data_IF_913172802517
#
_entry.id   IF_913172802517
#
_cell.length_a   1.000
_cell.length_b   1.000
_cell.length_c   1.000
_cell.angle_alpha   90.00
_cell.angle_beta   90.00
_cell.angle_gamma   90.00
#
_symmetry.space_group_name_H-M   'P 1'
#
loop_
_entity.id
_entity.type
_entity.pdbx_description
1 polymer ?
#
# COMPACT_ATOMS: atom_id res chain seq x y z
N UNK A 1 -19.90 -12.15 11.29
CA UNK A 1 -18.94 -13.17 11.13
C UNK A 1 -18.82 -13.85 9.85
N UNK A 2 -17.14 -13.95 9.66
CA UNK A 2 -16.53 -14.21 8.68
C UNK A 2 -16.61 -15.78 8.65
N UNK A 3 -16.33 -16.25 7.39
CA UNK A 3 -16.46 -17.41 7.06
C UNK A 3 -15.26 -18.42 7.52
N UNK A 4 -14.69 -19.24 8.05
CA UNK A 4 -13.30 -19.46 8.58
C UNK A 4 -12.34 -20.13 7.40
N UNK A 5 -13.03 -20.21 6.03
CA UNK A 5 -12.19 -20.69 5.37
C UNK A 5 -12.66 -19.91 3.67
N UNK A 6 -13.30 -18.43 3.59
CA UNK A 6 -13.15 -17.75 2.74
C UNK A 6 -11.85 -16.53 2.31
N UNK A 7 -11.83 -16.71 1.09
CA UNK A 7 -11.39 -15.46 0.80
C UNK A 7 -12.09 -14.24 1.31
N UNK A 8 -11.38 -13.75 1.92
CA UNK A 8 -11.48 -12.13 2.26
C UNK A 8 -12.20 -11.17 0.93
N UNK A 9 -13.26 -10.16 1.47
CA UNK A 9 -13.80 -9.70 -0.28
C UNK A 9 -13.05 -8.52 0.24
N UNK A 10 -13.05 -7.71 -1.15
CA UNK A 10 -12.19 -6.25 -1.13
C UNK A 10 -13.12 -5.30 0.24
N UNK A 11 -14.31 -5.56 0.55
CA UNK A 11 -15.02 -4.52 0.98
C UNK A 11 -14.47 -4.92 2.77
N UNK A 12 -14.26 -6.26 3.20
CA UNK A 12 -13.40 -6.86 4.48
C UNK A 12 -12.21 -6.02 4.45
N UNK A 13 -11.49 -5.82 3.63
CA UNK A 13 -9.49 -5.39 3.99
C UNK A 13 -9.87 -4.16 3.32
N UNK A 14 -10.42 -3.63 2.92
CA UNK A 14 -10.84 -2.10 2.76
C UNK A 14 -10.98 -1.68 4.33
N UNK A 15 -11.93 -2.06 5.06
CA UNK A 15 -12.77 -1.66 6.02
C UNK A 15 -11.80 -1.98 7.24
N UNK A 16 -10.68 -3.15 6.81
CA UNK A 16 -9.63 -3.47 8.12
C UNK A 16 -8.37 -2.78 7.72
N UNK A 17 -7.94 -2.45 6.89
CA UNK A 17 -6.91 -1.82 6.37
C UNK A 17 -7.05 0.00 7.04
N UNK A 18 -8.35 0.45 6.37
CA UNK A 18 -8.71 1.62 6.96
C UNK A 18 -8.62 2.18 9.26
N UNK A 19 -9.80 0.78 9.49
CA UNK A 19 -9.65 0.72 10.55
C UNK A 19 -8.13 0.63 11.66
N UNK A 20 -7.38 0.09 10.78
CA UNK A 20 -5.54 0.12 11.20
C UNK A 20 -4.85 1.64 11.13
N UNK A 21 -5.59 2.27 9.76
CA UNK A 21 -4.57 3.08 9.74
C UNK A 21 -5.44 4.45 10.66
N UNK A 22 -6.38 4.64 10.70
CA UNK A 22 -7.16 5.10 11.77
C UNK A 22 -6.72 5.18 13.21
N UNK A 23 -6.40 3.80 13.36
CA UNK A 23 -6.05 4.04 14.98
C UNK A 23 -4.53 4.05 14.99
N UNK A 24 -3.59 4.79 13.93
CA UNK A 24 -2.30 4.67 14.29
C UNK A 24 -2.04 6.55 13.56
N UNK A 25 -1.22 7.03 14.42
CA UNK A 25 -1.28 8.36 14.03
C UNK A 25 -0.55 8.36 12.77
N UNK A 26 -0.32 9.12 11.79
CA UNK A 26 0.47 9.61 10.47
C UNK A 26 0.42 8.38 9.86
N UNK A 27 -0.67 7.36 9.35
CA UNK A 27 -1.26 6.63 8.73
C UNK A 27 -2.23 6.69 7.79
N UNK A 28 -2.11 6.48 6.53
CA UNK A 28 -2.85 6.53 5.47
C UNK A 28 -2.92 5.48 4.40
N UNK A 29 -4.54 5.19 4.40
CA UNK A 29 -5.61 3.96 3.88
C UNK A 29 -5.21 3.95 2.56
N UNK A 30 -4.79 3.66 1.68
CA UNK A 30 -5.19 3.78 -0.10
C UNK A 30 -6.07 2.66 0.19
N UNK A 31 -7.44 3.09 -0.59
CA UNK A 31 -8.41 2.37 -1.18
C UNK A 31 -8.00 1.45 -2.44
N UNK A 32 -8.29 -0.13 -2.24
CA UNK A 32 -8.50 -1.30 -3.34
C UNK A 32 -8.70 -0.40 -4.41
N UNK A 33 -9.62 0.23 -5.02
CA UNK A 33 -10.31 0.41 -6.02
C UNK A 33 -9.11 2.12 -6.27
N UNK A 34 -8.28 2.46 -6.17
CA UNK A 34 -7.50 3.27 -6.11
C UNK A 34 -6.87 2.98 -7.34
N UNK A 35 -6.39 1.89 -7.52
CA UNK A 35 -5.82 1.37 -8.93
C UNK A 35 -6.63 1.44 -10.11
N UNK A 36 -8.07 1.36 -9.96
CA UNK A 36 -9.55 1.32 -10.89
C UNK A 36 -9.73 2.64 -11.07
N UNK A 37 -9.41 3.32 -10.43
CA UNK A 37 -9.62 4.55 -10.84
C UNK A 37 -8.84 6.08 -11.28
N UNK A 38 -7.89 5.75 -11.47
CA UNK A 38 -6.83 6.29 -12.38
C UNK A 38 -6.07 7.86 -11.25
N UNK A 39 -6.88 8.24 -10.27
CA UNK A 39 -6.80 9.25 -9.36
C UNK A 39 -8.00 9.23 -8.44
N UNK A 40 -7.66 8.70 -7.50
CA UNK A 40 -8.76 8.85 -6.06
C UNK A 40 -8.28 10.53 -5.02
N UNK A 41 -9.56 10.59 -5.05
CA UNK A 41 -9.44 12.05 -4.89
C UNK A 41 -8.23 12.48 -3.61
N UNK A 42 -7.23 13.42 -3.87
CA UNK A 42 -6.13 13.12 -3.30
C UNK A 42 -6.40 13.98 -1.89
N UNK A 43 -5.59 13.50 -0.80
CA UNK A 43 -6.00 13.57 0.34
C UNK A 43 -5.71 15.59 0.68
N UNK A 44 -6.08 15.99 1.50
CA UNK A 44 -5.84 17.59 1.59
C UNK A 44 -4.39 18.24 3.11
N UNK A 45 -4.71 16.72 3.87
CA UNK A 45 -3.58 16.56 4.66
C UNK A 45 -1.89 16.76 4.03
N UNK A 46 -0.90 17.14 4.27
CA UNK A 46 0.76 17.23 4.22
C UNK A 46 0.74 15.68 4.24
N UNK A 47 1.43 14.94 2.91
CA UNK A 47 1.94 13.80 2.73
C UNK A 47 3.37 13.86 3.90
N UNK A 48 3.73 14.78 3.58
CA UNK A 48 5.16 14.89 5.40
C UNK A 48 4.80 14.61 6.46
N UNK A 49 3.23 15.05 6.30
CA UNK A 49 2.80 14.19 7.88
C UNK A 49 2.78 12.94 8.07
N UNK A 50 2.87 12.25 7.09
CA UNK A 50 2.51 10.60 6.86
C UNK A 50 3.66 9.98 7.16
N UNK A 51 3.92 8.66 7.87
CA UNK A 51 5.07 7.84 7.89
C UNK A 51 4.51 7.14 7.15
N UNK A 52 3.49 6.19 6.88
CA UNK A 52 3.53 5.51 6.14
C UNK A 52 1.86 5.97 5.08
N UNK A 53 2.33 4.95 3.51
CA UNK A 53 0.67 4.35 2.94
C UNK A 53 0.51 3.32 2.50
N UNK A 54 -0.68 2.97 3.10
CA UNK A 54 -0.85 1.04 2.99
C UNK A 54 -1.76 1.09 1.48
N UNK A 55 -1.75 0.13 1.00
CA UNK A 55 -2.31 0.27 0.13
C UNK A 55 -2.47 -1.25 -0.42
N UNK A 56 -3.65 -2.25 0.40
CA UNK A 56 -4.11 -3.65 0.46
C UNK A 56 -4.25 -3.69 -1.48
N UNK A 57 -3.63 -5.07 -2.33
CA UNK A 57 -3.58 -5.25 -3.49
C UNK A 57 -4.31 -6.98 -3.43
N UNK A 58 -5.46 -7.09 -4.88
CA UNK A 58 -5.56 -8.20 -4.88
C UNK A 58 -5.43 -8.67 -6.07
N UNK A 59 -4.67 -9.90 -5.83
CA UNK A 59 -3.57 -10.44 -6.73
C UNK A 59 -4.47 -11.50 -7.59
N UNK A 60 -4.61 -11.24 -8.97
CA UNK A 60 -5.53 -12.73 -9.45
C UNK A 60 -6.94 -12.28 -8.99
N UNK A 61 -7.41 -11.85 -8.59
CA UNK A 61 -8.80 -12.03 -7.80
C UNK A 61 -8.93 -13.11 -7.38
N UNK A 62 -8.19 -13.90 -6.57
CA UNK A 62 -7.87 -14.28 -5.60
C UNK A 62 -6.98 -14.87 -4.64
N UNK A 63 -6.27 -13.75 -4.36
CA UNK A 63 -5.18 -13.41 -3.34
C UNK A 63 -4.97 -12.14 -2.74
N UNK A 64 -4.14 -11.87 -1.66
CA UNK A 64 -4.31 -10.46 -1.35
C UNK A 64 -3.15 -10.32 -1.07
N UNK A 65 -2.23 -9.45 -1.02
CA UNK A 65 -0.83 -8.62 -0.30
C UNK A 65 -0.87 -7.65 -0.34
N UNK A 66 0.00 -6.85 0.38
CA UNK A 66 -0.27 -5.35 0.90
C UNK A 66 0.95 -4.61 0.26
N UNK A 67 1.05 -3.22 -0.06
CA UNK A 67 1.92 -2.43 -0.29
C UNK A 67 2.24 -1.45 0.83
N UNK A 68 2.81 -1.56 1.32
CA UNK A 68 3.68 -0.41 2.23
C UNK A 68 4.25 0.73 1.71
N UNK A 69 4.35 2.05 1.57
CA UNK A 69 5.13 2.94 1.28
C UNK A 69 5.65 3.36 2.64
N UNK A 70 7.08 3.37 2.90
CA UNK A 70 7.54 4.32 3.27
C UNK A 70 8.09 5.75 3.48
N UNK A 71 7.48 7.13 4.10
CA UNK A 71 7.22 8.50 3.80
C UNK A 71 8.62 8.83 5.02
N UNK A 72 9.69 9.33 4.21
CA UNK A 72 10.63 10.04 5.34
C UNK A 72 10.99 11.55 4.54
N UNK A 73 10.38 12.66 4.43
CA UNK A 73 10.32 13.71 4.74
C UNK A 73 11.46 14.61 5.40
N UNK A 74 11.68 13.69 6.33
CA UNK A 74 13.21 14.76 7.42
C UNK A 74 14.57 14.08 7.18
N UNK A 75 14.40 13.24 6.03
CA UNK A 75 15.62 12.94 5.24
C UNK A 75 16.26 13.88 4.11
N UNK A 76 17.59 14.34 4.14
CA UNK A 76 17.98 15.35 2.81
C UNK A 76 18.30 14.50 1.40
N UNK A 77 18.12 14.17 0.31
CA UNK A 77 16.56 14.57 0.15
C UNK A 77 15.47 13.64 0.86
N UNK A 78 13.96 14.10 0.87
CA UNK A 78 13.13 13.16 1.22
C UNK A 78 13.07 11.97 0.58
N UNK A 79 12.46 10.83 0.91
CA UNK A 79 12.80 9.67 0.61
C UNK A 79 11.07 8.47 0.60
N UNK A 80 11.01 8.16 -0.48
CA UNK A 80 10.17 6.77 0.19
C UNK A 80 10.46 5.50 -0.48
N UNK A 81 10.08 4.22 0.52
CA UNK A 81 10.88 3.44 0.67
C UNK A 81 9.39 2.17 0.39
N UNK A 82 9.49 1.45 -0.63
CA UNK A 82 8.23 0.66 -1.06
C UNK A 82 8.55 -0.63 -0.11
N UNK A 83 7.48 -1.24 0.82
CA UNK A 83 7.40 -2.52 1.12
C UNK A 83 6.44 -3.34 0.33
N UNK A 84 7.04 -4.64 0.53
CA UNK A 84 6.05 -5.72 -0.13
C UNK A 84 5.85 -6.78 0.34
N UNK A 85 4.50 -7.29 0.57
CA UNK A 85 4.40 -8.22 1.22
C UNK A 85 3.44 -9.30 0.92
N UNK A 86 3.46 -10.44 0.63
CA UNK A 86 2.91 -11.47 -0.13
C UNK A 86 3.00 -12.80 1.14
N UNK A 87 1.66 -13.22 1.43
CA UNK A 87 2.08 -14.78 2.21
C UNK A 87 2.50 -16.05 1.78
N UNK A 88 2.87 -16.42 0.69
CA UNK A 88 2.73 -17.07 -0.32
C UNK A 88 4.66 -17.12 -0.55
N UNK A 89 4.62 -15.81 -1.01
CA UNK A 89 6.04 -15.69 -1.52
C UNK A 89 6.29 -16.08 -2.90
N UNK A 90 5.21 -16.22 -3.46
CA UNK A 90 5.16 -16.68 -4.94
C UNK A 90 5.81 -15.47 -5.97
N UNK A 91 7.03 -15.71 -6.99
CA UNK A 91 7.49 -14.73 -7.65
C UNK A 91 6.60 -14.04 -8.68
N UNK A 92 5.63 -14.91 -9.15
CA UNK A 92 4.40 -14.34 -10.00
C UNK A 92 3.59 -13.13 -9.38
N UNK A 93 3.42 -13.39 -7.59
CA UNK A 93 2.63 -12.53 -7.14
C UNK A 93 3.51 -11.11 -7.15
N UNK A 94 4.68 -11.28 -6.67
CA UNK A 94 5.66 -10.46 -6.02
C UNK A 94 5.68 -9.61 -7.77
N UNK A 95 5.81 -10.03 -9.13
CA UNK A 95 6.21 -9.01 -10.24
C UNK A 95 4.83 -8.36 -10.02
N UNK A 96 3.92 -8.74 -9.42
CA UNK A 96 2.24 -8.33 -10.00
C UNK A 96 2.24 -7.27 -8.91
N UNK A 97 2.77 -7.25 -7.82
CA UNK A 97 2.92 -6.08 -6.79
C UNK A 97 3.54 -5.33 -6.89
N UNK A 98 4.79 -5.51 -7.71
CA UNK A 98 5.54 -4.27 -8.33
C UNK A 98 4.74 -3.46 -9.57
N UNK A 99 4.33 -4.30 -10.16
CA UNK A 99 3.95 -3.42 -11.50
C UNK A 99 2.79 -2.26 -10.98
N UNK A 100 1.72 -3.40 -9.68
CA UNK A 100 0.65 -2.04 -9.17
C UNK A 100 1.24 -1.45 -8.12
N UNK A 101 2.37 -1.39 -7.30
CA UNK A 101 3.17 -0.22 -6.87
C UNK A 101 3.27 0.79 -8.16
N UNK A 102 4.06 0.61 -9.38
CA UNK A 102 4.73 0.98 -10.22
C UNK A 102 3.36 2.20 -10.92
N UNK A 103 2.92 1.81 -11.40
CA UNK A 103 1.31 2.22 -12.36
C UNK A 103 0.13 2.75 -11.23
N UNK A 104 0.12 2.83 -9.83
CA UNK A 104 -0.93 2.79 -9.00
C UNK A 104 -0.08 3.96 -8.08
N UNK A 105 0.33 3.25 -6.80
CA UNK A 105 0.67 3.57 -5.84
C UNK A 105 1.85 5.23 -5.93
N UNK A 106 2.61 4.57 -6.45
CA UNK A 106 3.86 5.92 -6.78
C UNK A 106 3.20 7.31 -7.30
N UNK A 107 2.67 6.59 -8.80
CA UNK A 107 1.96 8.18 -8.98
C UNK A 107 0.96 8.88 -8.38
N UNK A 108 0.59 7.55 -7.16
CA UNK A 108 -0.23 8.63 -6.48
C UNK A 108 0.33 9.48 -5.53
N UNK A 109 1.47 9.05 -5.18
CA UNK A 109 1.81 9.46 -3.55
C UNK A 109 2.92 10.19 -4.30
N UNK A 110 3.51 10.64 -5.74
CA UNK A 110 3.67 12.02 -6.27
C UNK A 110 3.01 13.19 -6.61
N UNK A 111 1.77 12.66 -7.03
CA UNK A 111 0.41 13.46 -7.14
C UNK A 111 0.10 14.42 -5.75
N UNK A 112 0.32 13.44 -4.74
CA UNK A 112 0.02 14.17 -3.25
C UNK A 112 1.58 15.00 -2.80
N UNK A 113 2.50 14.48 -3.14
CA UNK A 113 3.68 15.14 -3.26
C UNK A 113 3.16 16.84 -3.77
N UNK A 114 3.06 16.95 -4.91
CA UNK A 114 3.04 17.80 -5.94
C UNK A 114 1.79 19.01 -5.47
N UNK A 115 1.08 18.34 -4.76
CA UNK A 115 -0.50 19.10 -4.75
C UNK A 115 -0.30 19.43 -3.07
N UNK A 116 0.45 19.18 -2.32
CA UNK A 116 0.54 19.47 -0.85
C UNK A 116 1.79 19.81 -0.35
N UNK A 117 2.77 20.14 -1.02
CA UNK A 117 4.20 20.01 -1.00
C UNK A 117 4.73 21.53 -2.09
N UNK A 118 4.47 22.07 -1.96
CA UNK A 118 4.95 23.06 -3.50
C UNK A 118 6.32 23.46 -3.51
N UNK A 119 7.22 23.40 -4.04
CA UNK A 119 8.31 24.41 -3.98
C UNK A 119 9.46 23.52 -3.14
N UNK A 120 8.96 22.25 -2.57
CA UNK A 120 9.67 21.05 -2.39
C UNK A 120 10.29 20.33 -3.39
N UNK A 121 11.59 19.35 -3.15
CA UNK A 121 12.47 18.87 -4.34
C UNK A 121 11.41 17.51 -4.29
N UNK A 122 11.36 16.76 -5.25
CA UNK A 122 10.26 15.36 -5.29
C UNK A 122 11.29 14.54 -4.49
N UNK A 123 10.65 13.58 -3.62
CA UNK A 123 11.06 12.22 -2.78
C UNK A 123 12.10 11.50 -3.77
N UNK A 124 13.22 11.29 -3.47
CA UNK A 124 13.93 10.04 -4.12
C UNK A 124 13.14 8.90 -3.61
N UNK A 125 12.60 7.55 -4.55
CA UNK A 125 12.22 6.57 -4.70
C UNK A 125 13.30 5.21 -4.44
N UNK A 126 13.57 4.68 -3.42
CA UNK A 126 14.56 3.79 -2.87
C UNK A 126 13.94 2.44 -3.12
N UNK A 127 15.35 1.80 -3.16
CA UNK A 127 14.78 0.25 -3.52
C UNK A 127 13.64 -0.40 -2.70
N UNK A 128 13.17 -1.22 -3.51
CA UNK A 128 11.92 -1.69 -2.49
C UNK A 128 12.44 -2.94 -1.97
N UNK A 129 11.89 -3.15 -0.75
CA UNK A 129 11.84 -4.59 0.05
C UNK A 129 10.87 -5.33 0.21
N UNK A 130 11.12 -6.46 -0.12
CA UNK A 130 10.17 -7.58 0.15
C UNK A 130 10.15 -8.45 1.17
N UNK A 131 9.24 -8.32 2.05
CA UNK A 131 8.37 -9.17 3.04
C UNK A 131 8.69 -10.46 2.64
N UNK A 132 9.29 -11.51 3.27
CA UNK A 132 9.27 -12.85 3.39
C UNK A 132 8.41 -13.31 4.41
N UNK A 133 8.01 -13.17 5.54
CA UNK A 133 7.34 -13.47 6.76
C UNK A 133 6.66 -12.55 7.19
N UNK A 134 5.71 -12.90 8.05
CA UNK A 134 4.82 -14.52 7.97
C UNK A 134 4.59 -15.06 6.75
N UNK A 135 4.50 -16.52 6.66
CA UNK A 135 3.95 -17.15 5.63
C UNK A 135 2.36 -17.71 5.84
N UNK A 136 1.68 -17.33 4.90
CA UNK A 136 0.74 -18.34 5.49
C UNK A 136 0.87 -19.83 5.44
N UNK A 137 -0.26 -20.57 6.03
CA UNK A 137 -0.48 -22.10 6.59
C UNK A 137 -1.03 -22.73 5.49
N UNK A 138 -2.27 -22.02 4.90
CA UNK A 138 -3.18 -22.22 4.33
C UNK A 138 -3.16 -21.99 2.85
N UNK A 139 -4.45 -22.35 2.02
CA UNK A 139 -5.05 -21.89 0.95
C UNK A 139 -5.69 -20.23 0.74
N UNK A 140 -5.83 -19.65 1.60
CA UNK A 140 -7.27 -18.89 1.93
C UNK A 140 -7.05 -18.07 3.29
N UNK A 141 -5.82 -17.82 3.64
CA UNK A 141 -5.86 -17.06 4.99
C UNK A 141 -5.28 -15.88 4.41
N UNK A 142 -5.35 -15.39 3.48
CA UNK A 142 -3.76 -14.30 2.79
C UNK A 142 -4.48 -13.32 3.17
N UNK A 143 -5.85 -13.16 3.39
CA UNK A 143 -6.20 -11.68 3.80
C UNK A 143 -6.35 -11.40 5.21
N UNK A 144 -5.71 -12.53 5.84
CA UNK A 144 -5.79 -12.33 7.55
C UNK A 144 -4.75 -12.15 8.11
#
# INVERSE_FOLDING_TARGET
MLAIKEILSDTIIDFAVRCICDALEDYYALDTYAATFCCPDLPQTRISSMHYAVSPVHLSNIHWGVIIASITYQAEPPAITPYFYEPVCDSRYRATIEAIYEETVAPFLLCWHEKTMPGVGCPVVENDVSLDAPRQPDGTSCGV
#
